data_IF_935888055938
#
_entry.id   IF_935888055938
#
_cell.length_a   1.000
_cell.length_b   1.000
_cell.length_c   1.000
_cell.angle_alpha   90.00
_cell.angle_beta   90.00
_cell.angle_gamma   90.00
#
_symmetry.space_group_name_H-M   'P 1'
#
loop_
_entity.id
_entity.type
_entity.pdbx_description
1 polymer ?
#
# COMPACT_ATOMS: atom_id res chain seq x y z
N UNK A 1 -16.13 33.39 -0.29
CA UNK A 1 -16.09 32.30 0.42
C UNK A 1 -14.60 31.86 0.96
N UNK A 2 -13.85 32.18 1.68
CA UNK A 2 -13.04 31.66 2.03
C UNK A 2 -12.70 30.12 2.10
N UNK A 3 -12.40 29.08 1.51
CA UNK A 3 -12.33 27.63 1.70
C UNK A 3 -10.96 27.62 2.77
N UNK A 4 -11.21 27.28 3.55
CA UNK A 4 -10.16 26.79 4.77
C UNK A 4 -10.00 25.60 4.61
N UNK A 5 -8.97 24.91 4.13
CA UNK A 5 -8.60 23.35 3.86
C UNK A 5 -8.55 22.62 5.00
N UNK A 6 -8.93 21.50 5.33
CA UNK A 6 -8.90 20.64 6.62
C UNK A 6 -7.22 20.90 7.36
N UNK A 7 -7.42 21.12 8.56
CA UNK A 7 -6.28 20.53 9.24
C UNK A 7 -6.36 19.55 10.34
N UNK A 8 -6.87 18.73 10.34
CA UNK A 8 -6.80 17.53 11.30
C UNK A 8 -6.82 16.40 10.59
N UNK A 9 -6.22 15.03 11.22
CA UNK A 9 -6.22 13.77 10.81
C UNK A 9 -7.60 13.17 11.02
N UNK A 10 -7.54 11.94 10.31
CA UNK A 10 -9.21 11.37 10.47
C UNK A 10 -8.58 9.86 10.63
N UNK A 11 -9.53 9.23 11.89
CA UNK A 11 -9.68 7.84 11.74
C UNK A 11 -10.66 7.40 11.04
N UNK A 12 -9.87 6.03 10.79
CA UNK A 12 -11.40 5.75 9.57
C UNK A 12 -11.01 3.95 9.88
N UNK A 13 -11.96 3.67 10.78
CA UNK A 13 -12.59 2.07 10.85
C UNK A 13 -13.51 1.52 9.84
N UNK A 14 -13.26 0.59 9.14
CA UNK A 14 -14.15 -0.58 8.31
C UNK A 14 -13.94 -2.10 8.35
N UNK A 15 -14.52 -2.62 8.33
CA UNK A 15 -14.38 -4.19 7.81
C UNK A 15 -13.60 -4.82 6.90
N UNK A 16 -13.54 -4.00 6.14
CA UNK A 16 -12.56 -4.60 4.45
C UNK A 16 -11.64 -2.77 3.96
N UNK A 17 -10.63 -2.88 3.95
CA UNK A 17 -9.70 -1.60 3.24
C UNK A 17 -10.64 -0.96 1.78
N UNK A 18 -10.46 0.22 2.14
CA UNK A 18 -11.42 0.90 0.93
C UNK A 18 -10.38 0.73 -0.35
N UNK A 19 -12.23 0.54 -1.01
CA UNK A 19 -10.86 0.48 -3.29
C UNK A 19 -11.09 1.78 -3.45
N UNK A 20 -9.76 2.31 -3.44
CA UNK A 20 -9.52 3.44 -3.51
C UNK A 20 -8.12 3.92 -4.37
N UNK A 21 -7.73 2.58 -5.04
CA UNK A 21 -6.83 2.46 -5.92
C UNK A 21 -5.10 2.93 -5.17
N UNK A 22 -4.49 2.61 -5.50
CA UNK A 22 -2.60 3.27 -5.63
C UNK A 22 -2.49 4.54 -4.52
N UNK A 23 -2.94 5.43 -5.70
CA UNK A 23 -3.21 6.75 -4.86
C UNK A 23 -3.86 7.04 -3.55
N UNK A 24 -4.58 6.55 -3.67
CA UNK A 24 -5.51 6.68 -2.28
C UNK A 24 -4.94 6.11 -1.34
N UNK A 25 -4.64 4.56 -1.33
CA UNK A 25 -4.05 3.56 -0.60
C UNK A 25 -3.04 4.42 0.51
N UNK A 26 -1.78 4.81 -0.76
CA UNK A 26 -0.39 5.53 0.08
C UNK A 26 -0.95 6.59 1.07
N UNK A 27 -2.14 7.31 1.33
CA UNK A 27 -2.81 8.96 1.77
C UNK A 27 -3.20 8.15 3.50
N UNK A 28 -2.93 6.70 3.39
CA UNK A 28 -3.78 6.08 4.53
C UNK A 28 -2.12 5.27 5.53
N UNK A 29 -2.24 5.21 6.72
CA UNK A 29 -1.81 4.31 7.71
C UNK A 29 -2.34 3.44 8.13
N UNK A 30 -2.40 2.26 7.29
CA UNK A 30 -3.64 1.29 7.65
C UNK A 30 -2.76 0.34 8.93
N UNK A 31 -3.62 -0.16 10.07
CA UNK A 31 -3.72 -0.89 11.06
C UNK A 31 -4.84 -2.15 11.02
N UNK A 32 -4.02 -3.52 10.25
CA UNK A 32 -5.25 -4.48 10.44
C UNK A 32 -5.77 -5.19 11.76
N UNK A 33 -6.30 -5.35 12.26
CA UNK A 33 -6.73 -6.06 13.16
C UNK A 33 -7.00 -7.46 13.15
N UNK A 34 -6.55 -8.61 13.57
CA UNK A 34 -7.20 -9.61 13.66
C UNK A 34 -7.82 -10.28 15.27
N UNK A 35 -8.16 -11.09 14.82
CA UNK A 35 -8.76 -12.14 16.26
C UNK A 35 -7.48 -12.26 17.03
N UNK A 36 -7.91 -11.61 18.50
CA UNK A 36 -6.99 -12.19 19.36
C UNK A 36 -5.90 -10.97 19.41
N UNK A 37 -5.82 -9.50 18.32
CA UNK A 37 -5.25 -8.97 18.61
C UNK A 37 -5.63 -7.40 19.86
N UNK A 38 -6.44 -7.87 20.10
CA UNK A 38 -7.23 -7.35 21.29
C UNK A 38 -7.57 -7.77 22.23
N UNK A 39 -6.94 -7.51 23.59
CA UNK A 39 -7.90 -7.92 25.06
C UNK A 39 -8.87 -7.40 25.27
N UNK A 40 -10.10 -8.16 25.37
CA UNK A 40 -10.86 -8.11 25.16
C UNK A 40 -11.59 -7.31 27.04
N UNK A 41 -10.86 -8.18 27.77
CA UNK A 41 -10.97 -7.20 29.30
C UNK A 41 -10.46 -6.35 29.63
N UNK A 42 -9.13 -5.81 28.92
CA UNK A 42 -8.30 -4.89 28.84
C UNK A 42 -9.42 -4.03 28.05
N UNK A 43 -9.92 -3.90 26.99
CA UNK A 43 -10.58 -2.82 26.10
C UNK A 43 -11.92 -2.49 27.02
N UNK A 44 -12.73 -3.69 27.91
CA UNK A 44 -13.45 -3.44 28.90
C UNK A 44 -13.46 -2.10 29.88
N UNK A 45 -12.28 -2.44 30.53
CA UNK A 45 -11.80 -1.59 31.07
C UNK A 45 -11.35 -0.03 30.88
N UNK A 46 -10.68 -0.24 29.99
CA UNK A 46 -10.63 1.17 29.08
C UNK A 46 -12.06 2.31 28.85
N UNK A 47 -13.14 1.19 28.25
CA UNK A 47 -14.68 1.77 27.94
C UNK A 47 -14.51 1.94 29.29
N UNK A 48 -14.67 1.42 29.93
CA UNK A 48 -15.57 2.33 30.98
C UNK A 48 -14.93 3.29 32.18
N UNK A 49 -13.27 3.45 31.87
CA UNK A 49 -12.64 4.59 32.13
C UNK A 49 -12.76 5.68 30.99
N UNK A 50 -13.20 5.12 29.76
CA UNK A 50 -13.33 6.07 28.74
C UNK A 50 -15.22 7.03 29.32
N UNK A 51 -15.99 6.26 29.71
CA UNK A 51 -17.10 6.78 30.64
C UNK A 51 -17.06 7.63 31.53
N UNK A 52 -16.21 7.57 32.23
CA UNK A 52 -15.97 8.03 33.70
C UNK A 52 -15.36 9.35 32.91
N UNK A 53 -14.96 9.92 31.77
CA UNK A 53 -14.01 10.83 31.46
C UNK A 53 -12.55 10.88 31.74
N UNK A 54 -12.28 9.78 31.95
CA UNK A 54 -10.65 9.45 32.47
C UNK A 54 -10.02 10.20 31.14
N UNK A 55 -10.30 9.26 29.59
CA UNK A 55 -9.47 9.43 28.58
C UNK A 55 -9.43 11.18 28.54
N UNK A 56 -10.55 11.97 28.61
CA UNK A 56 -10.75 13.51 27.97
C UNK A 56 -9.77 13.86 29.10
N UNK A 57 -9.78 13.61 30.61
CA UNK A 57 -9.29 14.39 31.24
C UNK A 57 -7.07 14.30 31.30
N UNK A 58 -7.11 13.12 31.01
CA UNK A 58 -5.90 12.55 29.78
C UNK A 58 -4.84 13.76 28.57
N UNK A 59 -6.04 13.76 27.92
CA UNK A 59 -5.93 14.52 26.44
C UNK A 59 -5.93 15.95 27.01
N UNK A 60 -6.39 16.62 28.19
CA UNK A 60 -6.88 18.18 28.32
C UNK A 60 -5.78 18.46 29.22
N UNK A 61 -5.10 17.57 30.06
CA UNK A 61 -3.89 17.58 30.60
C UNK A 61 -2.78 17.84 29.70
N UNK A 62 -3.09 16.82 28.89
CA UNK A 62 -1.52 16.60 28.06
C UNK A 62 -1.20 17.95 26.99
N UNK A 63 -2.66 18.29 26.09
CA UNK A 63 -2.95 19.60 25.96
C UNK A 63 -1.81 20.94 26.52
N UNK A 64 -2.62 20.61 28.02
CA UNK A 64 -2.05 22.13 28.70
C UNK A 64 -0.65 22.10 29.09
N UNK A 65 0.15 20.55 29.15
CA UNK A 65 1.38 20.18 29.67
C UNK A 65 2.20 20.30 27.95
N UNK A 66 1.63 20.86 27.15
CA UNK A 66 2.09 21.06 25.81
C UNK A 66 2.38 22.68 25.99
N UNK A 67 1.21 23.70 26.21
CA UNK A 67 1.00 24.87 25.82
C UNK A 67 2.03 25.42 27.52
N UNK A 68 1.81 25.10 28.30
CA UNK A 68 3.03 25.16 29.37
C UNK A 68 4.79 25.02 29.07
N UNK A 69 4.54 24.37 28.58
CA UNK A 69 6.18 23.86 28.55
C UNK A 69 6.61 23.81 26.96
N UNK A 70 6.16 24.54 26.08
CA UNK A 70 6.55 23.87 24.54
C UNK A 70 5.80 25.04 23.74
N UNK A 71 4.74 25.96 24.25
CA UNK A 71 4.06 26.99 23.59
C UNK A 71 3.94 28.00 24.80
N UNK A 72 4.53 28.34 25.67
CA UNK A 72 4.18 29.51 26.39
C UNK A 72 4.38 30.83 25.92
N UNK A 73 5.53 30.91 25.10
CA UNK A 73 5.33 32.09 24.10
C UNK A 73 5.98 32.20 22.83
N UNK A 74 5.95 33.04 22.08
CA UNK A 74 6.36 32.83 20.84
C UNK A 74 7.91 31.99 20.15
N UNK A 75 8.60 32.17 20.80
CA UNK A 75 10.05 31.88 20.83
C UNK A 75 10.29 30.62 21.00
N UNK A 76 9.66 29.77 22.32
CA UNK A 76 9.07 28.37 22.68
C UNK A 76 8.54 27.59 21.40
N UNK A 77 7.40 28.73 20.85
CA UNK A 77 6.70 27.75 20.05
C UNK A 77 7.79 27.73 18.94
N UNK A 78 8.25 28.82 18.25
CA UNK A 78 8.79 28.97 17.23
C UNK A 78 10.35 27.55 17.12
N UNK A 79 11.21 27.45 18.00
CA UNK A 79 12.50 26.59 18.83
C UNK A 79 11.30 25.23 18.82
N UNK A 80 10.26 24.84 19.63
CA UNK A 80 9.57 23.24 19.31
C UNK A 80 8.97 23.12 18.44
N UNK A 81 8.43 23.72 17.39
CA UNK A 81 8.29 23.79 15.69
C UNK A 81 9.98 23.26 14.98
N UNK A 82 10.94 24.18 15.22
CA UNK A 82 11.93 23.80 14.50
C UNK A 82 12.70 22.36 14.97
N UNK A 83 12.53 22.23 16.24
CA UNK A 83 12.93 20.81 17.10
C UNK A 83 12.29 20.00 16.23
N UNK A 84 11.04 19.98 16.48
CA UNK A 84 9.96 18.56 15.62
C UNK A 84 9.85 18.61 14.27
N UNK A 85 10.21 19.83 14.00
CA UNK A 85 10.73 19.61 12.04
C UNK A 85 12.38 18.62 11.91
N UNK A 86 13.29 19.09 12.53
CA UNK A 86 14.17 18.44 12.80
C UNK A 86 14.31 16.93 13.34
N UNK A 87 13.71 16.76 14.20
CA UNK A 87 13.41 15.49 14.76
C UNK A 87 12.63 14.60 13.97
N UNK A 88 11.68 14.78 12.73
CA UNK A 88 10.71 14.38 11.75
C UNK A 88 11.61 13.84 10.83
N UNK A 89 12.52 14.75 9.97
CA UNK A 89 13.22 14.70 9.32
C UNK A 89 14.49 13.05 9.65
N UNK A 90 15.11 13.23 10.48
CA UNK A 90 15.43 12.10 11.55
C UNK A 90 14.91 10.59 11.54
N UNK A 91 13.60 11.38 11.75
CA UNK A 91 12.59 9.72 11.65
C UNK A 91 11.94 8.88 10.54
N UNK A 92 11.64 10.07 9.82
CA UNK A 92 11.61 9.83 8.32
C UNK A 92 12.82 9.28 7.81
N UNK A 93 13.79 9.36 7.75
CA UNK A 93 15.39 8.92 7.26
C UNK A 93 15.58 7.22 8.01
N UNK A 94 14.97 7.51 8.78
CA UNK A 94 15.25 6.02 9.90
C UNK A 94 13.97 4.84 9.42
N UNK A 95 12.61 5.52 8.98
CA UNK A 95 11.80 4.86 8.09
C UNK A 95 11.84 4.33 7.01
N UNK A 96 12.17 5.34 6.29
CA UNK A 96 12.94 4.83 4.79
C UNK A 96 13.49 3.87 4.13
N UNK A 97 14.54 3.84 5.65
CA UNK A 97 16.01 3.07 5.46
C UNK A 97 15.35 1.29 5.77
N UNK A 98 14.27 1.71 6.43
CA UNK A 98 14.13 -0.09 7.23
C UNK A 98 12.96 -0.07 6.02
N UNK A 99 12.13 0.59 5.04
CA UNK A 99 11.54 0.25 4.59
C UNK A 99 11.55 1.06 2.75
N UNK A 100 12.66 0.43 2.24
CA UNK A 100 13.23 1.29 0.68
C UNK A 100 11.82 1.25 -0.35
N UNK A 101 11.27 0.25 -0.05
CA UNK A 101 10.18 -0.03 -1.25
C UNK A 101 8.56 0.86 -1.11
N UNK A 102 9.25 1.60 0.39
CA UNK A 102 7.74 2.26 0.62
C UNK A 102 7.36 3.17 -0.18
N UNK A 103 5.97 3.61 -0.62
CA UNK A 103 5.82 4.88 -1.10
C UNK A 103 6.48 5.76 -0.46
N UNK A 104 6.74 7.21 -0.54
CA UNK A 104 7.14 8.30 0.59
C UNK A 104 6.25 8.55 1.38
N UNK A 105 5.31 8.51 1.43
CA UNK A 105 4.40 9.39 2.63
C UNK A 105 4.29 8.08 3.69
N UNK A 106 3.96 6.93 3.37
CA UNK A 106 4.38 5.46 4.83
C UNK A 106 5.08 6.13 5.43
N UNK A 107 6.87 6.19 5.55
CA UNK A 107 7.50 6.55 6.15
C UNK A 107 7.35 8.21 7.12
N UNK A 108 6.49 9.16 6.10
CA UNK A 108 6.08 10.52 6.64
C UNK A 108 5.14 10.18 8.08
N UNK A 109 4.11 9.45 7.96
CA UNK A 109 3.34 9.10 8.51
C UNK A 109 3.98 8.30 10.01
N UNK A 110 4.56 7.17 9.49
CA UNK A 110 5.27 6.67 10.74
C UNK A 110 6.20 7.41 11.74
N UNK A 111 6.89 8.45 10.77
CA UNK A 111 7.59 9.25 11.48
C UNK A 111 6.73 10.40 12.47
N UNK A 112 5.56 10.92 11.89
CA UNK A 112 4.47 11.55 12.76
C UNK A 112 3.82 10.82 13.63
N UNK A 113 3.48 9.55 13.69
CA UNK A 113 3.23 8.81 14.48
C UNK A 113 4.14 8.62 15.76
N UNK A 114 5.46 8.10 15.26
CA UNK A 114 6.64 8.14 16.51
C UNK A 114 6.64 9.21 17.26
N UNK A 115 6.99 10.16 16.53
CA UNK A 115 7.13 12.03 17.47
C UNK A 115 5.80 11.82 18.30
N UNK A 116 4.55 11.62 17.75
CA UNK A 116 2.96 12.02 18.75
C UNK A 116 3.53 11.12 20.20
N UNK A 117 3.77 9.87 19.85
CA UNK A 117 4.06 9.06 21.04
C UNK A 117 5.15 9.68 22.01
N UNK A 118 6.64 10.02 21.36
CA UNK A 118 7.68 10.24 22.27
C UNK A 118 7.16 11.68 22.91
N UNK A 119 6.28 12.00 22.45
CA UNK A 119 5.89 13.79 23.10
C UNK A 119 4.31 13.16 24.42
N UNK A 120 4.28 12.38 23.81
CA UNK A 120 3.29 11.48 24.64
C UNK A 120 4.25 11.24 26.18
N UNK A 121 4.74 9.92 25.88
CA UNK A 121 5.86 9.53 26.77
C UNK A 121 6.37 10.49 27.39
N UNK A 122 6.90 11.57 26.22
CA UNK A 122 7.78 12.45 28.10
C UNK A 122 6.51 13.20 28.65
N UNK A 123 5.69 13.85 27.96
CA UNK A 123 4.27 14.03 29.31
C UNK A 123 4.15 13.04 30.34
N UNK A 124 3.74 11.76 30.13
CA UNK A 124 4.24 10.67 31.50
C UNK A 124 4.76 10.58 31.75
N UNK A 125 5.91 10.76 31.67
CA UNK A 125 7.22 11.02 32.57
C UNK A 125 7.43 12.17 33.22
N UNK A 126 6.82 13.10 32.83
CA UNK A 126 7.27 14.78 33.50
C UNK A 126 6.13 14.37 34.71
N UNK A 127 4.68 14.30 34.40
CA UNK A 127 3.63 14.30 35.24
C UNK A 127 3.50 12.94 36.20
N UNK A 128 4.24 11.91 35.82
CA UNK A 128 4.27 10.92 37.06
C UNK A 128 5.55 11.11 37.91
N UNK A 129 6.47 11.59 37.58
CA UNK A 129 7.51 11.66 38.20
C UNK A 129 8.56 10.18 37.80
N UNK A 130 8.08 9.74 36.53
CA UNK A 130 8.76 8.33 36.18
C UNK A 130 10.07 8.42 35.55
N UNK A 131 10.90 7.33 35.84
CA UNK A 131 12.90 7.21 35.04
C UNK A 131 12.29 7.71 33.54
N UNK A 132 13.06 7.91 32.40
CA UNK A 132 13.05 7.65 30.96
C UNK A 132 12.94 6.33 30.69
N UNK A 133 13.79 4.75 31.64
CA UNK A 133 14.09 3.84 31.67
C UNK A 133 12.55 3.09 31.46
N UNK A 134 11.75 3.91 32.31
CA UNK A 134 10.47 2.90 32.42
C UNK A 134 9.49 3.25 31.27
N UNK A 135 9.42 4.20 30.27
CA UNK A 135 9.07 4.20 29.09
C UNK A 135 10.02 3.80 28.42
N UNK A 136 11.17 2.89 28.38
CA UNK A 136 11.90 2.56 27.14
C UNK A 136 11.47 1.79 26.32
N UNK A 137 10.69 0.83 26.81
CA UNK A 137 10.37 -0.81 26.31
C UNK A 137 9.20 -0.25 25.28
N UNK A 138 8.18 0.64 25.97
CA UNK A 138 7.31 1.28 25.32
C UNK A 138 7.42 2.16 23.76
N UNK A 139 8.58 2.76 24.00
CA UNK A 139 9.28 3.30 22.47
C UNK A 139 9.74 2.29 21.50
N UNK A 140 10.75 1.06 22.14
CA UNK A 140 10.54 0.42 21.24
C UNK A 140 10.04 -0.55 20.52
N UNK A 141 8.84 -1.16 21.40
CA UNK A 141 7.62 -2.14 20.91
C UNK A 141 6.95 -0.88 20.06
N UNK A 142 6.56 0.25 20.29
CA UNK A 142 6.21 0.89 19.50
C UNK A 142 6.80 1.19 18.12
N UNK A 143 8.27 1.39 17.90
CA UNK A 143 8.52 1.76 16.60
C UNK A 143 9.23 0.53 15.86
N UNK A 144 9.23 -0.71 16.63
CA UNK A 144 9.47 -2.09 16.49
C UNK A 144 8.02 -2.28 15.50
N UNK A 145 6.91 -1.93 15.72
CA UNK A 145 5.21 -1.97 15.29
C UNK A 145 5.43 -1.13 14.50
N UNK A 146 5.61 0.25 14.37
CA UNK A 146 5.49 0.84 12.95
C UNK A 146 6.51 0.32 11.78
N UNK A 147 7.48 -0.08 11.90
CA UNK A 147 8.51 -0.57 11.15
C UNK A 147 8.12 -1.90 10.52
N UNK A 148 7.13 -2.86 10.91
CA UNK A 148 6.38 -4.03 10.59
C UNK A 148 5.04 -2.83 10.11
N UNK A 149 4.47 -2.71 10.21
CA UNK A 149 3.27 -1.81 9.62
C UNK A 149 3.64 -1.16 8.35
N UNK A 150 5.03 -0.74 8.18
CA UNK A 150 5.38 0.04 7.38
C UNK A 150 5.90 -0.93 5.63
N UNK A 151 6.78 -2.06 6.65
CA UNK A 151 7.27 -3.20 5.65
C UNK A 151 5.28 -4.15 4.77
N UNK A 152 4.25 -4.11 5.75
CA UNK A 152 3.33 -4.75 5.13
C UNK A 152 2.25 -3.85 4.22
N UNK A 153 2.51 -2.55 4.63
CA UNK A 153 1.98 -1.56 3.99
C UNK A 153 2.35 -1.46 2.36
N UNK A 154 3.90 -1.58 2.30
CA UNK A 154 4.41 -1.66 0.81
C UNK A 154 4.28 -2.89 0.38
N UNK A 155 4.08 -4.17 0.44
CA UNK A 155 3.53 -5.69 0.27
C UNK A 155 2.22 -5.29 0.46
N UNK A 156 1.39 -4.88 0.54
CA UNK A 156 -0.27 -4.52 0.48
C UNK A 156 -0.36 -3.90 -1.01
N UNK A 157 0.23 -2.22 -0.73
CA UNK A 157 0.47 -2.10 -2.26
C UNK A 157 0.96 -2.09 -3.21
N UNK A 158 1.99 -2.94 -3.41
CA UNK A 158 3.17 -3.94 -4.30
C UNK A 158 2.09 -4.74 -5.25
N UNK A 159 1.02 -5.31 -3.96
CA UNK A 159 0.31 -6.26 -4.81
C UNK A 159 -1.28 -5.80 -5.43
N UNK A 160 -1.39 -4.58 -4.96
CA UNK A 160 -2.47 -3.57 -5.37
C UNK A 160 -2.61 -2.93 -6.88
N UNK A 161 -1.01 -3.02 -7.24
CA UNK A 161 -0.40 -2.31 -8.35
C UNK A 161 -1.53 -3.40 -9.42
N UNK A 162 -1.84 -2.68 -10.48
CA UNK A 162 -2.95 -2.84 -11.39
C UNK A 162 -2.35 -3.68 -12.56
N UNK A 163 -0.88 -4.05 -12.36
CA UNK A 163 0.05 -4.79 -13.47
C UNK A 163 0.11 -6.12 -12.44
N UNK A 164 0.47 -5.70 -11.30
CA UNK A 164 0.26 -6.98 -10.44
C UNK A 164 -1.04 -8.05 -10.16
N UNK A 165 -2.15 -7.09 -10.44
CA UNK A 165 -3.46 -7.72 -10.25
C UNK A 165 -3.97 -8.51 -11.50
N UNK A 166 -3.64 -7.57 -12.84
CA UNK A 166 -3.94 -8.34 -14.15
C UNK A 166 -3.18 -9.49 -14.33
N UNK A 167 -1.93 -9.82 -13.68
CA UNK A 167 -0.93 -11.16 -13.85
C UNK A 167 -1.63 -11.82 -13.65
N UNK A 168 -2.12 -11.76 -11.94
CA UNK A 168 -2.49 -12.82 -11.36
C UNK A 168 -3.94 -13.47 -11.01
N UNK A 169 -4.60 -12.30 -12.00
CA UNK A 169 -6.32 -12.87 -11.82
C UNK A 169 -5.94 -13.32 -13.80
N UNK A 170 -5.01 -13.08 -14.99
CA UNK A 170 -4.66 -13.71 -15.36
C UNK A 170 -4.40 -15.32 -15.43
N UNK A 171 -3.20 -15.41 -14.84
CA UNK A 171 -2.79 -16.98 -14.25
C UNK A 171 -4.70 -17.86 -13.54
N UNK A 172 -4.90 -16.92 -12.74
CA UNK A 172 -5.80 -17.83 -12.11
C UNK A 172 -7.25 -18.17 -13.29
N UNK A 173 -7.24 -17.55 -14.26
CA UNK A 173 -8.18 -17.68 -15.52
C UNK A 173 -7.33 -18.43 -16.00
N UNK A 174 -6.57 -18.68 -16.22
CA UNK A 174 -5.45 -19.17 -17.10
C UNK A 174 -6.18 -20.63 -16.98
N UNK A 175 -5.47 -21.36 -15.23
CA UNK A 175 -5.93 -22.53 -14.56
C UNK A 175 -6.93 -22.95 -14.52
N UNK A 176 -7.90 -21.99 -14.27
CA UNK A 176 -9.67 -22.09 -14.50
C UNK A 176 -9.87 -22.92 -15.74
N UNK A 177 -8.94 -22.30 -16.57
CA UNK A 177 -9.74 -23.16 -17.77
C UNK A 177 -10.45 -21.97 -18.69
N UNK A 178 -10.71 -21.23 -18.31
CA UNK A 178 -11.91 -19.92 -18.37
C UNK A 178 -11.34 -18.95 -19.80
N UNK A 179 -9.75 -19.05 -19.89
CA UNK A 179 -9.10 -18.86 -21.03
C UNK A 179 -7.60 -19.92 -21.19
N UNK A 180 -7.38 -19.31 -22.49
CA UNK A 180 -6.56 -20.55 -22.87
C UNK A 180 -5.62 -19.60 -23.75
N UNK A 181 -4.22 -20.00 -23.58
CA UNK A 181 -3.19 -20.12 -24.58
C UNK A 181 -2.57 -20.84 -25.92
N UNK A 182 -2.44 -20.18 -26.62
CA UNK A 182 -1.82 -21.52 -27.50
C UNK A 182 -0.51 -21.59 -27.89
N UNK A 183 0.36 -22.59 -27.90
CA UNK A 183 1.59 -22.35 -28.76
C UNK A 183 1.55 -22.03 -29.46
N UNK A 184 3.01 -20.61 -29.54
CA UNK A 184 3.57 -20.32 -30.71
C UNK A 184 3.95 -20.81 -31.89
N UNK A 185 4.23 -22.43 -31.84
CA UNK A 185 4.74 -23.00 -32.81
C UNK A 185 3.74 -23.84 -33.18
N UNK A 186 2.45 -24.07 -32.77
CA UNK A 186 1.49 -25.06 -33.21
C UNK A 186 1.14 -24.50 -34.57
N UNK A 187 1.02 -24.82 -35.76
CA UNK A 187 0.16 -24.95 -36.88
C UNK A 187 -0.77 -25.58 -36.87
N UNK A 188 -1.72 -25.57 -35.89
CA UNK A 188 -3.36 -25.88 -35.82
C UNK A 188 -4.12 -24.61 -36.34
N UNK A 189 -4.99 -24.88 -37.23
CA UNK A 189 -5.87 -23.91 -37.88
C UNK A 189 -6.95 -23.59 -36.70
N UNK A 190 -7.27 -24.53 -35.81
CA UNK A 190 -8.18 -23.97 -34.40
C UNK A 190 -8.04 -23.60 -33.76
N UNK A 191 -8.36 -21.99 -33.85
CA UNK A 191 -8.18 -21.43 -32.36
C UNK A 191 -9.55 -21.48 -31.47
N UNK A 192 -8.90 -21.82 -30.65
CA UNK A 192 -10.22 -21.87 -29.44
C UNK A 192 -11.26 -20.48 -29.28
N UNK A 193 -12.44 -20.41 -28.89
CA UNK A 193 -13.36 -19.27 -28.32
C UNK A 193 -12.54 -18.40 -27.29
N UNK A 194 -12.01 -19.01 -26.69
CA UNK A 194 -11.59 -18.53 -25.29
C UNK A 194 -9.98 -18.21 -25.12
N UNK A 195 -9.09 -18.58 -26.30
CA UNK A 195 -7.84 -17.83 -26.89
C UNK A 195 -7.63 -16.65 -26.71
N UNK A 196 -6.56 -15.97 -25.85
CA UNK A 196 -6.54 -14.58 -25.64
C UNK A 196 -5.43 -14.66 -26.02
N UNK A 197 -4.32 -15.24 -26.50
CA UNK A 197 -3.53 -15.42 -27.39
C UNK A 197 -2.31 -16.42 -27.08
N UNK A 198 -0.78 -16.58 -27.37
CA UNK A 198 -0.28 -17.24 -27.36
C UNK A 198 1.32 -17.24 -26.59
N UNK A 199 1.77 -18.55 -26.50
CA UNK A 199 3.00 -18.46 -25.35
C UNK A 199 4.19 -19.44 -26.04
N UNK A 200 5.17 -18.77 -25.88
CA UNK A 200 6.41 -19.67 -26.37
C UNK A 200 7.64 -19.49 -24.84
N UNK A 201 8.62 -20.05 -25.05
CA UNK A 201 9.55 -20.45 -23.93
C UNK A 201 9.77 -18.90 -22.78
N UNK A 202 9.66 -17.95 -23.50
CA UNK A 202 10.03 -16.76 -23.04
C UNK A 202 8.91 -15.89 -22.75
N UNK A 203 7.88 -15.62 -23.35
CA UNK A 203 7.11 -14.83 -23.60
C UNK A 203 5.45 -15.39 -23.42
N UNK A 204 4.13 -14.71 -22.98
CA UNK A 204 3.40 -14.50 -22.64
C UNK A 204 2.52 -13.78 -24.18
N UNK A 205 2.25 -13.90 -24.89
CA UNK A 205 1.95 -13.21 -26.05
C UNK A 205 0.27 -12.54 -25.96
N UNK A 206 0.00 -12.11 -25.71
CA UNK A 206 -1.64 -11.53 -25.62
C UNK A 206 -1.77 -10.70 -26.07
N UNK A 207 -3.30 -11.00 -26.84
CA UNK A 207 -4.32 -9.94 -27.54
C UNK A 207 -4.76 -9.01 -26.41
N UNK A 208 -3.91 -7.98 -26.27
CA UNK A 208 -3.91 -6.90 -25.29
C UNK A 208 -5.77 -6.66 -24.91
N UNK A 209 -5.94 -6.26 -25.79
CA UNK A 209 -7.56 -5.52 -25.60
C UNK A 209 -8.90 -6.74 -25.20
N UNK A 210 -9.21 -8.29 -25.71
CA UNK A 210 -9.42 -9.55 -25.29
C UNK A 210 -9.06 -9.77 -23.15
N UNK A 211 -7.86 -10.16 -23.62
CA UNK A 211 -7.19 -10.15 -22.26
C UNK A 211 -7.15 -9.39 -21.45
N UNK A 212 -7.33 -8.19 -21.74
CA UNK A 212 -7.79 -6.91 -20.62
C UNK A 212 -9.35 -6.98 -20.21
N UNK A 213 -9.87 -7.10 -20.93
CA UNK A 213 -11.70 -7.20 -21.26
C UNK A 213 -12.14 -8.33 -20.33
N UNK A 214 -11.28 -9.52 -20.34
CA UNK A 214 -11.42 -10.71 -19.70
C UNK A 214 -11.09 -10.53 -17.97
N UNK A 215 -9.62 -10.04 -17.77
CA UNK A 215 -9.58 -9.54 -16.38
C UNK A 215 -10.29 -8.93 -15.60
N UNK A 216 -10.89 -8.08 -16.31
CA UNK A 216 -11.94 -6.33 -16.03
C UNK A 216 -13.13 -7.09 -15.38
N UNK A 217 -13.70 -7.76 -16.30
CA UNK A 217 -14.66 -8.50 -15.90
C UNK A 217 -14.39 -9.34 -14.95
N UNK A 218 -13.57 -10.25 -14.68
CA UNK A 218 -13.52 -11.47 -13.68
C UNK A 218 -13.29 -10.42 -12.34
N UNK A 219 -12.15 -9.53 -12.16
CA UNK A 219 -12.70 -8.64 -11.51
C UNK A 219 -14.24 -8.02 -10.93
N UNK A 220 -14.84 -7.78 -11.50
CA UNK A 220 -16.03 -6.95 -11.65
C UNK A 220 -16.93 -8.03 -11.04
N UNK A 221 -17.12 -9.63 -11.03
CA UNK A 221 -17.74 -10.53 -10.81
C UNK A 221 -16.98 -11.28 -9.37
N UNK A 222 -16.11 -10.31 -9.08
CA UNK A 222 -15.46 -10.70 -7.48
C UNK A 222 -15.49 -9.44 -6.71
N UNK A 223 -16.79 -8.69 -7.18
CA UNK A 223 -16.97 -7.29 -6.53
C UNK A 223 -15.71 -6.63 -6.49
N UNK A 224 -14.27 -7.13 -7.35
CA UNK A 224 -13.43 -6.02 -7.36
C UNK A 224 -13.35 -5.08 -8.08
N UNK A 225 -12.79 -3.93 -7.78
CA UNK A 225 -12.48 -2.66 -9.14
C UNK A 225 -11.60 -3.23 -9.99
N UNK A 226 -11.31 -3.29 -11.16
CA UNK A 226 -10.32 -2.81 -12.38
C UNK A 226 -10.66 -1.83 -12.72
N UNK A 227 -9.88 -0.47 -12.90
CA UNK A 227 -10.18 0.66 -13.36
C UNK A 227 -9.35 1.67 -14.46
N UNK A 228 -8.12 0.38 -14.28
CA UNK A 228 -7.09 1.00 -15.51
C UNK A 228 -7.48 0.99 -16.98
N UNK A 229 -6.86 1.68 -17.72
CA UNK A 229 -7.38 1.73 -18.96
C UNK A 229 -6.04 0.54 -19.90
N UNK A 230 -6.73 -0.09 -21.12
CA UNK A 230 -5.62 -1.23 -21.75
C UNK A 230 -4.16 -0.38 -22.38
N UNK A 231 -4.15 0.91 -22.29
CA UNK A 231 -3.16 1.49 -22.78
C UNK A 231 -2.27 1.80 -21.69
N UNK A 232 -2.44 2.46 -20.69
CA UNK A 232 -2.53 2.72 -19.11
C UNK A 232 -1.55 1.20 -18.35
N UNK A 233 -1.92 0.00 -18.25
CA UNK A 233 -2.11 -0.92 -17.97
C UNK A 233 -0.69 -1.54 -18.87
N UNK A 234 -0.61 -1.27 -20.31
CA UNK A 234 0.16 -1.52 -21.11
C UNK A 234 1.49 -1.03 -21.35
N UNK A 235 1.63 0.59 -20.97
CA UNK A 235 2.49 1.45 -20.25
C UNK A 235 3.26 0.72 -18.97
N UNK A 236 2.43 0.80 -17.87
CA UNK A 236 3.12 0.68 -16.72
C UNK A 236 3.65 -0.78 -16.86
N UNK A 237 3.13 -1.55 -17.15
CA UNK A 237 4.22 -3.14 -17.60
C UNK A 237 5.24 -3.20 -18.34
N UNK A 238 5.44 -2.12 -19.19
CA UNK A 238 6.42 -1.96 -20.09
C UNK A 238 7.37 -0.94 -19.15
N UNK A 239 7.44 -0.17 -18.07
CA UNK A 239 7.73 0.56 -16.91
C UNK A 239 8.13 0.30 -16.09
N UNK A 240 7.67 -1.08 -15.68
CA UNK A 240 8.00 -2.21 -14.61
C UNK A 240 8.96 -3.22 -15.16
N UNK A 241 9.11 -3.16 -16.63
CA UNK A 241 10.16 -4.08 -17.13
C UNK A 241 9.60 -5.63 -17.66
N UNK A 242 8.04 -5.95 -17.13
CA UNK A 242 7.49 -6.93 -17.19
C UNK A 242 7.05 -7.18 -18.67
N UNK A 243 6.85 -6.16 -19.57
CA UNK A 243 6.83 -6.27 -20.75
C UNK A 243 8.03 -5.67 -21.67
N UNK A 244 7.85 -6.48 -22.85
CA UNK A 244 8.70 -6.09 -23.67
C UNK A 244 8.54 -4.99 -24.80
N UNK A 245 8.77 -3.82 -25.08
CA UNK A 245 7.70 -3.18 -26.00
C UNK A 245 8.10 -3.17 -27.27
N UNK A 246 7.57 -2.38 -28.45
CA UNK A 246 7.89 -3.13 -29.65
C UNK A 246 8.59 -0.90 -29.66
N UNK A 247 8.87 -0.69 -30.91
CA UNK A 247 9.91 0.36 -31.38
C UNK A 247 9.24 1.67 -31.12
N UNK A 248 7.68 2.07 -31.07
CA UNK A 248 6.75 2.76 -31.16
C UNK A 248 5.49 2.63 -30.22
N UNK A 249 5.56 1.52 -29.75
CA UNK A 249 4.16 0.82 -29.10
C UNK A 249 4.41 -0.27 -28.05
N UNK A 250 3.72 -0.18 -26.85
CA UNK A 250 3.68 -1.47 -26.41
C UNK A 250 3.56 -2.29 -26.71
N UNK A 251 3.05 -3.02 -27.69
CA UNK A 251 2.52 -4.20 -28.39
C UNK A 251 4.05 -4.38 -29.87
N UNK A 252 4.02 -5.88 -29.92
CA UNK A 252 4.95 -5.92 -31.20
C UNK A 252 4.13 -6.51 -32.11
N UNK A 253 4.64 -6.42 -33.25
CA UNK A 253 4.40 -7.43 -34.44
C UNK A 253 5.06 -9.01 -34.55
N UNK A 254 4.19 -9.67 -34.27
CA UNK A 254 4.78 -11.47 -34.35
C UNK A 254 4.11 -11.90 -35.24
N UNK A 255 5.09 -13.01 -35.50
CA UNK A 255 4.27 -13.49 -36.83
C UNK A 255 3.71 -15.99 -36.33
N UNK A 256 2.64 -15.71 -36.63
CA UNK A 256 1.98 -16.86 -36.02
C UNK A 256 1.53 -17.55 -37.09
N UNK A 257 1.95 -18.58 -37.56
CA UNK A 257 1.22 -19.10 -38.76
C UNK A 257 1.64 -18.37 -39.84
N UNK A 258 2.18 -17.38 -40.50
CA UNK A 258 2.51 -17.19 -41.56
C UNK A 258 1.88 -15.85 -41.90
N UNK A 259 0.94 -15.34 -40.81
CA UNK A 259 0.21 -14.11 -40.06
C UNK A 259 0.57 -13.23 -38.98
N UNK A 260 0.78 -12.20 -39.83
CA UNK A 260 1.51 -10.73 -39.05
C UNK A 260 0.36 -10.81 -37.59
N UNK A 261 0.37 -10.64 -36.33
CA UNK A 261 -0.27 -10.43 -35.35
C UNK A 261 0.31 -9.36 -34.17
N UNK A 262 -0.94 -8.27 -33.50
CA UNK A 262 0.26 -7.14 -32.54
C UNK A 262 -0.09 -7.99 -31.78
N UNK A 263 0.77 -8.38 -30.77
CA UNK A 263 0.82 -9.00 -29.58
C UNK A 263 1.20 -7.99 -28.53
N UNK A 264 1.08 -8.01 -27.25
CA UNK A 264 1.97 -7.76 -26.19
C UNK A 264 2.56 -8.77 -25.52
N UNK A 265 3.91 -8.07 -25.10
CA UNK A 265 5.13 -9.25 -25.03
C UNK A 265 5.36 -9.28 -23.40
N UNK A 266 4.79 -10.02 -22.79
CA UNK A 266 5.05 -9.70 -21.19
C UNK A 266 5.95 -11.28 -21.53
N UNK A 267 6.84 -11.02 -20.23
CA UNK A 267 8.27 -12.00 -20.39
C UNK A 267 7.10 -13.24 -18.85
N UNK A 268 7.43 -14.58 -19.94
CA UNK A 268 7.11 -15.33 -18.73
C UNK A 268 7.65 -15.50 -17.60
N UNK A 269 8.71 -15.95 -17.32
CA UNK A 269 9.59 -15.71 -15.91
C UNK A 269 8.91 -14.72 -15.30
N UNK A 270 8.70 -13.49 -15.35
CA UNK A 270 8.90 -12.11 -14.40
C UNK A 270 7.27 -12.10 -13.56
N UNK A 271 5.96 -12.87 -15.05
CA UNK A 271 5.06 -13.09 -14.79
C UNK A 271 4.66 -13.72 -13.60
N UNK A 272 5.84 -15.43 -13.88
CA UNK A 272 5.33 -16.41 -12.82
C UNK A 272 5.71 -15.86 -11.66
N UNK A 273 6.96 -15.43 -11.36
CA UNK A 273 7.32 -14.70 -10.09
C UNK A 273 6.31 -13.72 -9.15
N UNK A 274 5.16 -12.91 -9.97
CA UNK A 274 4.52 -11.96 -9.43
C UNK A 274 3.38 -13.06 -8.92
N UNK A 275 2.82 -13.94 -9.57
CA UNK A 275 2.00 -14.92 -9.71
C UNK A 275 2.39 -16.10 -7.84
N UNK A 276 3.47 -16.24 -8.09
CA UNK A 276 4.49 -16.95 -6.97
C UNK A 276 4.39 -16.04 -5.56
N UNK A 277 4.35 -14.88 -6.02
CA UNK A 277 4.20 -13.89 -4.70
C UNK A 277 5.71 -13.46 -4.36
N UNK A 278 6.68 -13.77 -5.24
CA UNK A 278 7.95 -13.76 -4.89
C UNK A 278 8.75 -12.15 -5.58
N UNK A 279 7.83 -11.46 -6.25
CA UNK A 279 8.19 -10.04 -6.81
C UNK A 279 6.76 -9.44 -6.17
#
# INVERSE_FOLDING_TARGET
>A
METRPPRGSAIVTSEFPPDIGESGTDRYFSLELHDGDVDLDELTMFQEEASKGVLQRCMFSFVEWLKETCLYNKDAETEFISALKNLFEVRRSVFQKACPNCHGRVPESAAWLELGMELYLTFVVNRLQLQKSDVDDYRRQFHEMLVRLCKRQAENVQQDRPTHKFIRKLFALLESGQCCLLSRYTNDDYIPPNCIGYEDDMFILLHSEPAHKLVRKFCEEQGESFSISNKELLKQLAEEGLLSPGKDQNTKSIRINEKSKRLACIYKSKAQQIYDGAL
#
